data_IF_168336062445
#
_entry.id   IF_168336062445
#
_cell.length_a   1.000
_cell.length_b   1.000
_cell.length_c   1.000
_cell.angle_alpha   90.00
_cell.angle_beta   90.00
_cell.angle_gamma   90.00
#
_symmetry.space_group_name_H-M   'P 1'
#
loop_
_entity.id
_entity.type
_entity.pdbx_description
1 polymer ?
#
# COMPACT_ATOMS: atom_id res chain seq x y z
N UNK A 1 -30.00 19.17 31.80
CA UNK A 1 -28.52 19.38 30.45
C UNK A 1 -27.78 18.41 30.79
N UNK A 2 -27.68 17.03 30.39
CA UNK A 2 -26.01 16.67 29.83
C UNK A 2 -26.19 15.89 28.75
N UNK A 3 -25.57 16.26 28.00
CA UNK A 3 -25.68 15.73 26.72
C UNK A 3 -24.38 14.55 26.81
N UNK A 4 -24.13 13.35 26.68
CA UNK A 4 -22.91 12.79 26.91
C UNK A 4 -22.77 11.84 25.45
N UNK A 5 -21.36 12.08 25.39
CA UNK A 5 -20.65 11.66 24.14
C UNK A 5 -20.28 10.90 23.32
N UNK A 6 -21.78 10.15 22.54
CA UNK A 6 -21.29 8.76 21.57
C UNK A 6 -21.05 8.83 20.54
N UNK A 7 -19.34 8.61 20.06
CA UNK A 7 -19.28 9.46 18.80
C UNK A 7 -17.62 8.45 18.22
N UNK A 8 -17.18 7.28 19.21
CA UNK A 8 -15.53 7.24 18.70
C UNK A 8 -15.76 5.27 18.27
N UNK A 9 -16.58 4.56 19.23
CA UNK A 9 -16.50 3.18 19.08
C UNK A 9 -17.42 2.80 17.72
N UNK A 10 -18.76 3.17 17.18
CA UNK A 10 -19.68 3.19 16.26
C UNK A 10 -18.66 3.53 14.53
N UNK A 11 -17.49 4.86 14.59
CA UNK A 11 -16.89 5.16 13.83
C UNK A 11 -15.79 3.88 13.63
N UNK A 12 -14.69 3.17 14.78
CA UNK A 12 -14.09 2.62 14.38
C UNK A 12 -14.26 1.24 14.18
N UNK A 13 -15.49 0.54 14.57
CA UNK A 13 -16.00 -0.24 13.91
C UNK A 13 -16.59 -0.59 12.62
N UNK A 14 -17.17 0.72 12.26
CA UNK A 14 -17.78 0.44 10.57
C UNK A 14 -16.39 0.05 10.03
N UNK A 15 -15.21 1.00 10.04
CA UNK A 15 -14.26 1.33 9.16
C UNK A 15 -13.14 -0.11 9.58
N UNK A 16 -13.13 -0.59 10.70
CA UNK A 16 -12.59 -2.10 10.74
C UNK A 16 -13.47 -2.92 10.21
N UNK A 17 -15.05 -3.04 10.11
CA UNK A 17 -15.58 -3.72 8.46
C UNK A 17 -15.80 -3.79 7.09
N UNK A 18 -15.17 -2.47 7.11
CA UNK A 18 -15.05 -2.03 5.75
C UNK A 18 -13.66 -2.09 5.08
N UNK A 19 -12.52 -2.57 6.24
CA UNK A 19 -11.18 -2.95 6.35
C UNK A 19 -11.44 -4.53 5.74
N UNK A 20 -11.69 -5.26 6.36
CA UNK A 20 -12.51 -6.92 6.39
C UNK A 20 -13.13 -6.75 5.25
N UNK A 21 -14.11 -6.36 4.73
CA UNK A 21 -14.83 -6.38 3.15
C UNK A 21 -13.47 -6.40 2.16
N UNK A 22 -12.26 -4.98 2.44
CA UNK A 22 -11.68 -5.15 1.35
C UNK A 22 -11.24 -5.68 1.12
N UNK A 23 -10.29 -6.41 2.20
CA UNK A 23 -8.95 -7.79 2.37
C UNK A 23 -10.20 -8.81 2.11
N UNK A 24 -10.93 -9.48 2.33
CA UNK A 24 -12.01 -10.63 2.14
C UNK A 24 -11.93 -10.77 0.87
N UNK A 25 -12.78 -9.21 -0.19
CA UNK A 25 -12.45 -9.18 -1.35
C UNK A 25 -11.25 -9.58 -2.02
N UNK A 26 -10.39 -8.74 -1.66
CA UNK A 26 -8.69 -9.14 -2.33
C UNK A 26 -8.09 -11.18 -2.14
N UNK A 27 -8.01 -11.19 -0.96
CA UNK A 27 -7.86 -12.65 -0.35
C UNK A 27 -8.53 -13.04 -1.30
N UNK A 28 -10.13 -13.56 -1.59
CA UNK A 28 -10.72 -14.32 -2.63
C UNK A 28 -10.19 -13.73 -3.91
N UNK A 29 -9.34 -12.56 -4.25
CA UNK A 29 -8.83 -12.68 -5.82
C UNK A 29 -7.87 -13.51 -5.75
N UNK A 30 -6.71 -13.39 -5.09
CA UNK A 30 -5.61 -13.60 -4.88
C UNK A 30 -5.66 -15.41 -4.95
N UNK A 31 -6.66 -16.06 -4.39
CA UNK A 31 -6.74 -17.02 -4.51
C UNK A 31 -7.01 -18.10 -5.68
N UNK A 32 -7.38 -17.19 -6.89
CA UNK A 32 -7.76 -17.75 -7.91
C UNK A 32 -6.49 -17.51 -8.62
N UNK A 33 -4.78 -16.92 -8.27
CA UNK A 33 -4.03 -16.90 -8.76
C UNK A 33 -3.21 -16.74 -7.70
N UNK A 34 -2.56 -17.49 -6.67
CA UNK A 34 -1.63 -17.40 -5.50
C UNK A 34 -0.34 -16.96 -6.53
N UNK A 35 0.39 -17.11 -7.58
CA UNK A 35 1.48 -16.94 -7.49
C UNK A 35 2.01 -15.73 -8.39
N UNK A 36 0.58 -15.02 -8.27
CA UNK A 36 0.67 -13.61 -8.88
C UNK A 36 1.84 -12.91 -7.89
N UNK A 37 2.92 -12.36 -8.72
CA UNK A 37 3.63 -11.14 -7.96
C UNK A 37 3.39 -9.83 -8.12
N UNK A 38 2.53 -9.48 -9.17
CA UNK A 38 2.50 -8.14 -9.52
C UNK A 38 1.33 -7.77 -9.74
N UNK A 39 0.23 -7.01 -9.69
CA UNK A 39 -1.16 -6.38 -10.17
C UNK A 39 -0.72 -4.81 -10.81
N UNK A 40 -0.42 -4.70 -12.16
CA UNK A 40 -0.28 -3.12 -12.79
C UNK A 40 -1.55 -2.37 -13.34
N UNK A 41 -2.08 -1.73 -12.49
CA UNK A 41 -2.78 -0.73 -13.07
C UNK A 41 -3.06 0.96 -13.28
N UNK A 42 -3.04 1.66 -13.77
CA UNK A 42 -2.78 2.91 -14.01
C UNK A 42 -3.98 3.52 -13.09
N UNK A 43 -3.82 4.18 -12.62
CA UNK A 43 -4.85 5.78 -12.10
C UNK A 43 -5.81 5.25 -11.24
N UNK A 44 -6.15 3.79 -11.00
CA UNK A 44 -7.18 3.72 -10.26
C UNK A 44 -6.97 3.83 -8.34
N UNK A 45 -8.66 3.87 -8.34
CA UNK A 45 -8.60 4.52 -6.52
C UNK A 45 -8.67 3.10 -5.84
N UNK A 46 -7.25 3.19 -5.16
CA UNK A 46 -7.14 2.34 -3.91
C UNK A 46 -7.44 2.35 -3.06
N UNK A 47 -7.67 1.27 -2.09
CA UNK A 47 -8.97 1.38 -0.54
C UNK A 47 -7.71 1.31 0.38
N UNK A 48 -6.70 1.71 -0.37
CA UNK A 48 -4.89 2.16 0.83
C UNK A 48 -5.53 2.57 1.62
N UNK A 49 -5.13 2.64 3.07
CA UNK A 49 -5.00 3.25 4.24
C UNK A 49 -3.95 4.76 4.20
N UNK A 50 -4.49 5.78 4.29
CA UNK A 50 -3.76 7.37 4.20
C UNK A 50 -3.84 7.36 2.62
N UNK A 51 -3.89 8.77 2.65
CA UNK A 51 -3.63 9.46 1.43
C UNK A 51 -2.30 9.63 0.80
N UNK A 52 -2.02 8.75 -0.59
CA UNK A 52 -0.94 9.18 -1.45
C UNK A 52 -0.43 11.00 -1.05
N UNK A 53 0.13 11.13 -1.07
CA UNK A 53 1.04 12.07 -0.63
C UNK A 53 1.39 12.81 -2.04
N UNK A 54 1.27 14.01 -2.37
CA UNK A 54 1.43 14.68 -3.55
C UNK A 54 2.78 14.69 -3.56
N UNK A 55 3.08 14.64 -5.17
CA UNK A 55 5.23 14.93 -5.71
C UNK A 55 5.61 16.21 -5.00
N UNK A 56 6.61 15.67 -4.55
CA UNK A 56 7.14 16.36 -3.64
C UNK A 56 8.45 17.72 -4.44
N UNK A 57 8.51 16.91 -5.88
CA UNK A 57 9.39 18.00 -6.86
C UNK A 57 8.22 18.94 -7.57
N UNK A 58 6.90 18.94 -7.78
CA UNK A 58 6.47 19.59 -8.55
C UNK A 58 4.52 19.62 -8.16
N UNK A 59 4.51 19.40 -7.35
CA UNK A 59 3.07 19.91 -6.43
C UNK A 59 2.12 19.13 -6.91
N UNK A 60 2.06 18.28 -8.10
CA UNK A 60 1.12 17.63 -8.69
C UNK A 60 0.54 16.36 -7.46
N UNK A 61 -0.61 15.75 -7.78
CA UNK A 61 -0.86 14.70 -7.46
C UNK A 61 -0.09 13.25 -7.39
N UNK A 62 -0.32 12.52 -6.86
CA UNK A 62 0.43 10.96 -7.13
C UNK A 62 -0.63 10.66 -7.40
N UNK A 63 -0.86 9.26 -8.29
CA UNK A 63 -1.43 7.97 -8.55
C UNK A 63 -0.98 7.20 -8.47
N UNK A 64 -1.77 6.32 -8.42
CA UNK A 64 -1.19 4.71 -8.23
C UNK A 64 -1.48 4.08 -9.71
N UNK A 65 0.04 3.86 -9.41
CA UNK A 65 0.64 2.54 -10.74
C UNK A 65 0.65 1.16 -10.72
N UNK A 66 1.18 0.36 -9.76
CA UNK A 66 1.15 -0.79 -8.81
C UNK A 66 0.78 -1.15 -7.82
N UNK A 67 0.73 -2.61 -7.81
CA UNK A 67 0.45 -3.21 -6.44
C UNK A 67 1.78 -4.06 -6.56
N UNK A 68 2.85 -4.82 -5.43
CA UNK A 68 3.18 -5.87 -5.21
C UNK A 68 2.54 -6.73 -4.62
N UNK A 69 2.16 -8.25 -4.89
CA UNK A 69 1.33 -8.95 -3.77
C UNK A 69 2.17 -9.62 -3.00
N UNK A 70 1.47 -10.12 -2.25
CA UNK A 70 2.07 -10.80 -0.77
C UNK A 70 3.43 -12.10 -1.42
N UNK A 71 2.73 -12.83 -2.63
CA UNK A 71 3.60 -13.35 -2.92
C UNK A 71 5.52 -12.66 -3.64
N UNK A 72 5.20 -11.64 -3.67
CA UNK A 72 6.47 -11.19 -4.59
C UNK A 72 7.36 -11.02 -3.15
N UNK A 73 6.80 -10.34 -2.19
CA UNK A 73 7.78 -10.36 -0.66
C UNK A 73 8.15 -11.63 -0.53
N UNK A 74 7.34 -13.18 -0.19
CA UNK A 74 7.80 -14.20 0.06
C UNK A 74 9.29 -14.62 -1.05
N UNK A 75 8.83 -14.47 -2.11
CA UNK A 75 10.03 -14.70 -3.21
C UNK A 75 10.96 -14.19 -2.88
N UNK A 76 10.64 -12.18 -2.58
CA UNK A 76 12.30 -11.93 -2.27
C UNK A 76 12.89 -12.12 -1.20
N UNK A 77 11.90 -12.83 0.12
CA UNK A 77 12.38 -13.19 1.21
C UNK A 77 13.32 -14.53 1.34
N UNK A 78 12.83 -15.06 0.07
CA UNK A 78 13.05 -16.61 -0.10
C UNK A 78 14.96 -16.55 -0.38
N UNK A 79 15.08 -17.59 0.31
CA UNK A 79 17.21 -17.28 0.51
C UNK A 79 17.41 -15.75 1.22
N UNK A 80 17.15 -15.53 1.62
CA UNK A 80 17.64 -14.18 1.96
C UNK A 80 17.80 -14.34 4.11
N UNK A 81 18.41 -14.43 4.30
CA UNK A 81 18.36 -14.56 6.12
C UNK A 81 18.51 -12.81 6.56
N UNK A 82 17.82 -12.62 7.65
CA UNK A 82 17.61 -11.28 7.94
C UNK A 82 17.45 -10.57 7.52
N UNK A 83 16.30 -11.01 5.72
CA UNK A 83 15.37 -9.62 5.41
C UNK A 83 13.87 -10.77 5.85
N UNK A 84 13.58 -9.61 6.02
CA UNK A 84 12.19 -9.40 7.46
C UNK A 84 11.63 -8.48 8.51
N UNK A 85 10.96 -8.36 8.81
CA UNK A 85 10.72 -7.99 10.03
C UNK A 85 11.27 -8.39 11.60
N UNK A 86 12.93 -8.21 11.45
CA UNK A 86 13.27 -8.56 12.64
C UNK A 86 13.24 -10.10 13.44
N UNK A 87 13.89 -10.89 14.64
CA UNK A 87 13.33 -11.57 15.27
C UNK A 87 12.74 -11.63 16.00
N UNK A 88 12.33 -10.18 16.92
CA UNK A 88 11.44 -9.77 17.50
C UNK A 88 9.95 -9.31 17.35
N UNK A 89 10.37 -9.01 15.81
CA UNK A 89 8.95 -8.30 15.75
C UNK A 89 8.34 -9.55 14.80
N UNK A 90 6.91 -10.07 15.18
CA UNK A 90 5.82 -11.14 14.97
C UNK A 90 5.80 -10.94 13.61
N UNK A 91 5.90 -9.85 12.71
CA UNK A 91 6.26 -9.69 11.43
C UNK A 91 5.04 -9.82 10.36
N UNK A 92 4.43 -8.88 10.01
CA UNK A 92 3.68 -8.99 8.89
C UNK A 92 3.43 -10.45 8.18
N UNK A 93 2.35 -11.29 8.37
CA UNK A 93 1.89 -12.60 8.20
C UNK A 93 1.24 -11.90 6.68
N UNK A 94 0.78 -11.44 6.25
CA UNK A 94 0.21 -10.34 4.78
C UNK A 94 0.17 -8.81 5.01
N UNK A 95 1.12 -8.84 4.04
CA UNK A 95 0.18 -7.86 3.16
C UNK A 95 1.05 -7.11 1.70
N UNK A 96 0.68 -6.01 1.45
CA UNK A 96 1.03 -5.44 0.00
C UNK A 96 1.75 -4.00 -0.08
N UNK A 97 2.18 -4.22 -1.09
CA UNK A 97 3.45 -2.65 -1.46
C UNK A 97 2.54 -2.03 -2.51
N UNK A 98 2.28 -0.75 -2.70
CA UNK A 98 1.37 0.14 -3.38
C UNK A 98 2.70 1.29 -3.81
N UNK A 99 2.94 1.73 -4.88
CA UNK A 99 3.04 2.53 -5.58
C UNK A 99 2.61 3.85 -6.43
N UNK A 100 2.87 4.68 -6.15
CA UNK A 100 1.97 6.27 -6.12
C UNK A 100 3.31 7.03 -7.13
N UNK A 101 2.67 7.14 -8.42
CA UNK A 101 3.91 7.76 -9.02
C UNK A 101 2.98 9.41 -9.60
N UNK A 102 4.17 10.36 -9.92
CA UNK A 102 3.48 11.56 -10.30
C UNK A 102 2.76 11.70 -11.02
N UNK A 103 1.46 11.84 -11.35
CA UNK A 103 0.46 12.06 -12.40
C UNK A 103 1.13 12.92 -13.44
N UNK A 104 1.72 13.94 -13.40
CA UNK A 104 2.64 14.92 -14.76
C UNK A 104 3.96 14.13 -15.27
N UNK A 105 4.43 12.83 -14.64
CA UNK A 105 5.50 12.25 -14.86
C UNK A 105 6.61 13.41 -15.23
N UNK A 106 6.80 13.72 -13.42
CA UNK A 106 7.90 15.37 -13.65
C UNK A 106 9.22 14.67 -13.87
N UNK A 107 9.56 15.01 -15.00
CA UNK A 107 11.54 14.40 -14.98
C UNK A 107 11.91 15.90 -14.37
N UNK A 108 13.20 15.50 -13.99
CA UNK A 108 14.17 16.05 -13.63
C UNK A 108 14.61 17.51 -14.78
N UNK A 109 14.73 18.50 -15.03
CA UNK A 109 14.79 19.40 -15.83
C UNK A 109 16.12 19.71 -16.86
N UNK A 110 17.45 18.83 -16.35
CA UNK A 110 18.74 19.09 -16.45
C UNK A 110 18.79 17.88 -18.06
N UNK A 111 18.78 18.64 -19.13
CA UNK A 111 19.50 18.06 -20.34
C UNK A 111 20.70 17.45 -20.14
N UNK A 112 20.51 16.57 -21.09
CA UNK A 112 21.57 14.93 -21.36
C UNK A 112 22.44 14.28 -19.71
N UNK A 113 21.61 14.30 -18.91
CA UNK A 113 21.98 13.70 -17.52
C UNK A 113 20.52 12.56 -17.40
N UNK A 114 20.93 11.61 -17.06
CA UNK A 114 19.64 10.50 -16.51
C UNK A 114 19.16 10.96 -15.10
N UNK A 115 17.99 11.17 -15.60
CA UNK A 115 17.07 11.72 -14.26
C UNK A 115 16.07 11.12 -13.69
N UNK A 116 16.45 10.59 -12.65
CA UNK A 116 15.27 9.73 -11.84
C UNK A 116 14.73 10.90 -10.86
N UNK A 117 13.51 10.35 -10.35
CA UNK A 117 12.34 11.11 -9.31
C UNK A 117 11.89 10.18 -8.40
N UNK A 118 12.34 10.11 -7.05
CA UNK A 118 11.67 9.36 -5.86
C UNK A 118 10.18 9.50 -5.88
N UNK A 119 9.60 8.47 -6.21
CA UNK A 119 8.10 8.14 -6.24
C UNK A 119 7.52 7.88 -4.75
N UNK A 120 6.43 7.29 -4.62
CA UNK A 120 5.99 7.04 -3.05
C UNK A 120 5.47 5.79 -3.55
N UNK A 121 5.89 4.66 -2.12
CA UNK A 121 5.56 3.74 -2.15
C UNK A 121 4.95 3.58 -0.46
N UNK A 122 3.72 3.22 -0.60
CA UNK A 122 3.07 2.85 0.84
C UNK A 122 2.70 1.33 0.77
N UNK A 123 3.03 0.36 1.92
CA UNK A 123 2.89 -0.95 2.78
C UNK A 123 1.45 -0.49 3.48
N UNK A 124 0.63 -1.53 2.47
CA UNK A 124 -0.32 -1.73 4.03
C UNK A 124 -0.07 -3.11 4.56
N UNK A 125 -0.63 -3.57 5.56
CA UNK A 125 -0.37 -5.25 6.32
C UNK A 125 -1.64 -5.33 7.11
N UNK A 126 -1.18 -6.05 7.64
CA UNK A 126 -2.44 -7.21 9.01
C UNK A 126 -1.44 -7.16 10.27
N UNK A 127 -1.73 -6.30 11.38
CA UNK A 127 -0.75 -6.21 12.79
C UNK A 127 -1.18 -8.22 13.42
N UNK A 128 -0.43 -8.50 13.55
CA UNK A 128 -0.73 -10.21 14.13
C UNK A 128 -1.52 -9.83 15.55
N UNK A 129 -2.83 -9.98 15.78
CA UNK A 129 -3.44 -9.61 16.99
C UNK A 129 -2.66 -10.56 18.51
#
# INVERSE_FOLDING_TARGET
>A
MRRECGGTADLKDTFESELDKAFMKFSTRLAHNPEQILRYEYRVTTTARGSIPHCEYCGSERVFELQLTPHAISVLEDGREGVGLGKDDAGMEWGTIILGVCAKDCAPQKIGVTGWREEWAGVQWEEMK
#
